data_IF_691230345495
#
_entry.id   IF_691230345495
#
_cell.length_a   1.000
_cell.length_b   1.000
_cell.length_c   1.000
_cell.angle_alpha   90.00
_cell.angle_beta   90.00
_cell.angle_gamma   90.00
#
_symmetry.space_group_name_H-M   'P 1'
#
loop_
_entity.id
_entity.type
_entity.pdbx_description
1 polymer ?
#
# COMPACT_ATOMS: atom_id res chain seq x y z
N UNK A 1 -7.58 -10.21 -32.56
CA UNK A 1 -5.97 -10.82 -31.91
C UNK A 1 -6.49 -10.18 -30.34
N UNK A 2 -6.58 -10.93 -29.54
CA UNK A 2 -6.29 -10.53 -28.01
C UNK A 2 -5.01 -10.69 -27.64
N UNK A 3 -4.52 -9.13 -27.63
CA UNK A 3 -2.97 -9.55 -27.07
C UNK A 3 -2.73 -9.72 -25.57
N UNK A 4 -3.07 -10.41 -24.80
CA UNK A 4 -2.34 -11.14 -23.32
C UNK A 4 -1.76 -9.95 -22.49
N UNK A 5 -2.04 -9.75 -21.94
CA UNK A 5 -1.06 -8.77 -21.16
C UNK A 5 0.10 -9.69 -20.15
N UNK A 6 1.13 -9.30 -21.09
CA UNK A 6 2.33 -10.06 -20.65
C UNK A 6 2.22 -10.27 -18.85
N UNK A 7 2.14 -8.89 -18.15
CA UNK A 7 1.83 -9.24 -16.84
C UNK A 7 0.64 -10.71 -16.30
N UNK A 8 -0.64 -9.93 -16.99
CA UNK A 8 -1.38 -11.30 -16.95
C UNK A 8 -0.96 -12.54 -16.49
N UNK A 9 -0.40 -13.10 -17.83
CA UNK A 9 0.07 -13.94 -18.31
C UNK A 9 1.27 -14.43 -17.26
N UNK A 10 2.35 -13.64 -17.02
CA UNK A 10 3.21 -13.80 -15.78
C UNK A 10 2.72 -14.40 -14.14
N UNK A 11 1.07 -13.39 -14.51
CA UNK A 11 0.75 -13.62 -12.89
C UNK A 11 0.21 -15.31 -12.55
N UNK A 12 -0.34 -15.80 -13.81
CA UNK A 12 -1.02 -16.70 -14.14
C UNK A 12 -0.10 -17.79 -14.04
N UNK A 13 1.24 -17.42 -14.94
CA UNK A 13 2.64 -18.49 -14.08
C UNK A 13 3.16 -19.00 -12.77
N UNK A 14 2.59 -18.07 -12.05
CA UNK A 14 2.77 -17.77 -10.66
C UNK A 14 1.55 -17.99 -10.23
N UNK A 15 0.83 -18.33 -10.36
CA UNK A 15 -0.42 -18.67 -9.38
C UNK A 15 -0.58 -19.53 -8.41
N UNK A 16 0.50 -20.93 -8.58
CA UNK A 16 0.75 -21.85 -7.82
C UNK A 16 2.30 -21.93 -7.37
N UNK A 17 2.84 -21.02 -7.49
CA UNK A 17 4.14 -20.69 -7.06
C UNK A 17 4.22 -20.12 -5.51
N UNK A 18 5.46 -19.64 -4.91
CA UNK A 18 5.28 -18.94 -3.35
C UNK A 18 4.69 -17.70 -3.57
N UNK A 19 4.28 -17.17 -2.39
CA UNK A 19 3.40 -16.05 -2.50
C UNK A 19 4.52 -15.11 -2.46
N UNK A 20 3.93 -13.93 -3.62
CA UNK A 20 4.71 -12.60 -3.53
C UNK A 20 4.12 -11.08 -3.42
N UNK A 21 4.68 -10.36 -2.62
CA UNK A 21 3.68 -9.86 -2.06
C UNK A 21 3.91 -8.23 -1.99
N UNK A 22 3.54 -7.66 -3.19
CA UNK A 22 4.06 -5.97 -3.88
C UNK A 22 3.33 -5.11 -3.12
N UNK A 23 3.65 -4.00 -2.51
CA UNK A 23 3.02 -2.86 -1.80
C UNK A 23 3.25 -1.64 -3.22
N UNK A 24 2.21 -0.91 -3.07
CA UNK A 24 1.67 0.76 -3.87
C UNK A 24 1.60 1.15 -2.21
N UNK A 25 2.21 2.48 -2.19
CA UNK A 25 2.09 3.33 -0.95
C UNK A 25 2.38 4.37 -1.87
N UNK A 26 2.65 5.36 -0.47
CA UNK A 26 2.45 7.00 -0.83
C UNK A 26 1.93 7.70 -0.34
N UNK A 27 1.91 9.08 -0.19
CA UNK A 27 1.21 9.67 0.68
C UNK A 27 -0.58 10.02 0.00
N UNK A 28 -1.41 10.66 0.77
CA UNK A 28 -2.78 11.25 0.30
C UNK A 28 -2.08 11.84 -1.07
N UNK A 29 -3.19 11.68 -2.00
CA UNK A 29 -2.94 12.75 -3.57
C UNK A 29 -2.35 12.04 -4.57
N UNK A 30 -1.63 10.72 -3.88
CA UNK A 30 -0.57 10.11 -4.63
C UNK A 30 -1.04 8.98 -5.92
N UNK A 31 -2.30 8.94 -6.36
CA UNK A 31 -2.96 8.32 -7.23
C UNK A 31 -3.08 6.93 -6.96
N UNK A 32 -2.91 5.90 -5.76
CA UNK A 32 -2.45 4.81 -5.70
C UNK A 32 -3.94 3.96 -5.89
N UNK A 33 -5.35 4.48 -5.07
CA UNK A 33 -7.08 4.09 -5.59
C UNK A 33 -6.95 3.59 -7.21
N UNK A 34 -6.55 4.96 -8.11
CA UNK A 34 -7.12 4.94 -9.42
C UNK A 34 -5.60 3.63 -10.12
N UNK A 35 -4.61 3.42 -9.66
CA UNK A 35 -3.77 2.44 -10.15
C UNK A 35 -4.00 1.00 -9.32
N UNK A 36 -4.45 0.58 -8.13
CA UNK A 36 -5.11 -0.38 -7.28
C UNK A 36 -6.20 -0.62 -8.91
N UNK A 37 -7.39 -0.12 -8.54
CA UNK A 37 -8.32 -0.05 -9.48
C UNK A 37 -8.19 -0.88 -11.00
N UNK A 38 -6.91 -0.25 -11.64
CA UNK A 38 -6.42 -0.43 -12.64
C UNK A 38 -6.06 -1.69 -12.40
N UNK A 39 -4.97 -2.08 -11.47
CA UNK A 39 -4.25 -3.64 -11.43
C UNK A 39 -5.74 -4.28 -11.26
N UNK A 40 -6.54 -4.18 -10.50
CA UNK A 40 -7.69 -4.61 -10.29
C UNK A 40 -8.84 -5.25 -11.96
N UNK A 41 -8.88 -4.25 -12.43
CA UNK A 41 -9.18 -4.89 -13.88
C UNK A 41 -8.28 -5.16 -14.91
N UNK A 42 -7.45 -5.05 -14.79
CA UNK A 42 -5.99 -5.87 -15.28
C UNK A 42 -6.40 -7.58 -14.96
N UNK A 43 -7.23 -7.73 -13.99
CA UNK A 43 -6.90 -9.45 -13.46
C UNK A 43 -6.01 -9.69 -12.89
N UNK A 44 -5.11 -8.62 -12.12
CA UNK A 44 -4.16 -9.23 -11.10
C UNK A 44 -4.68 -8.96 -9.49
N UNK A 45 -4.32 -9.64 -8.82
CA UNK A 45 -5.00 -10.45 -7.26
C UNK A 45 -4.40 -8.65 -6.92
N UNK A 46 -5.21 -8.08 -6.15
CA UNK A 46 -4.32 -6.91 -5.15
C UNK A 46 -5.67 -6.66 -3.93
N UNK A 47 -5.56 -6.12 -2.80
CA UNK A 47 -6.38 -5.35 -1.93
C UNK A 47 -6.62 -4.28 -2.41
N UNK A 48 -7.48 -4.41 -2.57
CA UNK A 48 -8.89 -3.00 -3.34
C UNK A 48 -9.07 -1.95 -2.29
N UNK A 49 -9.42 -2.08 -1.21
CA UNK A 49 -9.50 -1.43 -0.49
C UNK A 49 -8.71 -0.67 0.70
N UNK A 50 -8.24 0.08 0.70
CA UNK A 50 -7.27 0.27 2.31
C UNK A 50 -7.92 -0.28 3.73
N UNK A 51 -8.09 -0.61 4.28
CA UNK A 51 -8.45 -1.25 5.85
C UNK A 51 -8.36 -0.10 6.41
N UNK A 52 -7.67 1.14 6.52
CA UNK A 52 -7.32 2.26 7.39
C UNK A 52 -8.93 3.34 7.03
N UNK A 53 -9.30 3.02 5.92
CA UNK A 53 -10.50 4.06 5.56
C UNK A 53 -11.58 3.95 6.09
N UNK A 54 -12.25 2.32 5.71
CA UNK A 54 -13.46 1.52 7.00
C UNK A 54 -13.12 1.51 8.72
N UNK A 55 -12.39 1.45 9.13
CA UNK A 55 -11.87 1.46 10.35
C UNK A 55 -11.74 2.82 11.15
N UNK A 56 -11.60 4.14 9.82
CA UNK A 56 -11.75 5.76 10.34
C UNK A 56 -13.23 5.61 10.59
N UNK A 57 -13.88 5.12 9.11
CA UNK A 57 -15.48 5.47 9.40
C UNK A 57 -16.01 5.06 10.50
N UNK A 58 -15.84 3.69 10.55
CA UNK A 58 -16.50 3.00 12.21
C UNK A 58 -16.15 3.63 13.39
N UNK A 59 -15.07 4.24 13.54
CA UNK A 59 -14.23 4.82 14.46
C UNK A 59 -15.39 6.15 15.10
N UNK A 60 -15.71 7.08 13.45
CA UNK A 60 -16.11 7.93 13.30
C UNK A 60 -17.33 8.04 13.89
N UNK A 61 -18.11 6.95 13.26
CA UNK A 61 -19.68 6.67 13.51
C UNK A 61 -20.05 6.61 15.35
N UNK A 62 -18.99 5.71 15.90
CA UNK A 62 -19.23 4.88 16.91
C UNK A 62 -18.59 6.15 17.97
N UNK A 63 -18.03 7.61 17.57
CA UNK A 63 -17.39 8.84 18.25
C UNK A 63 -18.54 9.71 18.23
N UNK A 64 -19.04 10.23 17.05
CA UNK A 64 -20.03 10.91 16.49
C UNK A 64 -18.94 12.21 16.19
N UNK A 65 -17.75 12.14 15.69
CA UNK A 65 -16.85 12.74 15.69
C UNK A 65 -15.60 12.60 15.54
N UNK A 66 -14.40 13.31 13.97
CA UNK A 66 -13.53 13.08 13.84
C UNK A 66 -12.92 12.41 14.67
N UNK A 67 -11.64 11.65 15.11
CA UNK A 67 -10.91 10.79 15.32
C UNK A 67 -9.64 12.17 16.40
N UNK A 68 -9.81 12.33 17.30
CA UNK A 68 -8.72 13.18 18.36
C UNK A 68 -7.35 12.44 18.32
N UNK A 69 -6.44 13.04 19.01
CA UNK A 69 -5.15 12.30 19.21
C UNK A 69 -5.04 10.98 20.49
N UNK A 70 -5.92 11.10 21.23
CA UNK A 70 -6.48 9.97 22.39
C UNK A 70 -6.89 8.68 22.01
N UNK A 71 -8.07 8.91 20.60
CA UNK A 71 -8.18 8.15 19.57
C UNK A 71 -7.41 7.20 18.92
N UNK A 72 -6.16 7.39 18.20
CA UNK A 72 -5.14 7.16 17.46
C UNK A 72 -4.47 6.28 17.41
N UNK A 73 -4.38 6.09 18.90
CA UNK A 73 -3.45 4.52 19.24
C UNK A 73 -4.28 3.60 18.88
N UNK A 74 -5.62 3.38 19.63
CA UNK A 74 -6.31 2.42 19.12
C UNK A 74 -7.00 2.01 17.68
N UNK A 75 -6.88 3.31 17.01
CA UNK A 75 -7.01 3.06 15.38
C UNK A 75 -6.27 2.48 14.59
N UNK A 76 -4.66 3.00 15.14
CA UNK A 76 -3.51 2.93 14.39
C UNK A 76 -3.63 1.14 14.56
N UNK A 77 -3.61 0.08 15.73
CA UNK A 77 -3.55 -0.61 16.46
C UNK A 77 -4.55 -1.84 15.74
N UNK A 78 -5.56 -1.11 15.52
CA UNK A 78 -6.86 -1.85 14.58
C UNK A 78 -6.97 -2.39 13.31
N UNK A 79 -5.94 -1.23 12.57
CA UNK A 79 -5.56 -1.02 10.86
C UNK A 79 -4.29 -1.94 11.10
N UNK A 80 -2.97 -2.13 11.98
CA UNK A 80 -2.75 -3.21 11.74
C UNK A 80 -2.40 -4.24 11.47
N UNK A 81 -4.12 -4.71 12.42
CA UNK A 81 -4.27 -5.87 12.81
C UNK A 81 -4.99 -6.46 11.35
N UNK A 82 -5.43 -5.54 10.70
CA UNK A 82 -6.35 -5.68 9.63
C UNK A 82 -4.90 -5.94 8.37
N UNK A 83 -4.28 -5.33 8.28
CA UNK A 83 -2.78 -5.46 7.64
C UNK A 83 -2.63 -6.61 7.88
N UNK A 84 -2.49 -7.30 8.84
CA UNK A 84 -1.69 -8.57 9.34
C UNK A 84 -2.35 -9.51 8.73
N UNK A 85 -3.94 -9.31 9.01
CA UNK A 85 -4.81 -10.59 8.35
C UNK A 85 -5.06 -10.42 6.94
N UNK A 86 -4.72 -9.30 6.16
CA UNK A 86 -4.68 -9.47 4.77
C UNK A 86 -3.49 -10.14 4.44
N UNK A 87 -2.14 -9.71 4.89
CA UNK A 87 -0.81 -10.77 4.33
C UNK A 87 -0.94 -12.04 4.90
N UNK A 88 -1.54 -12.92 5.70
CA UNK A 88 -1.51 -13.80 6.70
C UNK A 88 -2.34 -14.64 5.47
N UNK A 89 -3.88 -14.02 5.10
CA UNK A 89 -4.61 -14.29 3.97
C UNK A 89 -4.00 -14.89 2.42
N UNK A 90 -3.03 -14.54 2.20
CA UNK A 90 -2.10 -14.53 0.59
C UNK A 90 -1.42 -15.58 1.04
N UNK A 91 -1.38 -16.58 0.73
CA UNK A 91 -0.58 -18.02 1.13
C UNK A 91 -0.29 -18.55 -0.45
N UNK A 92 -0.43 -18.13 -2.07
CA UNK A 92 0.40 -18.15 -3.00
C UNK A 92 0.22 -17.13 -4.06
N UNK A 93 1.05 -17.51 -4.96
CA UNK A 93 0.65 -16.27 -6.09
C UNK A 93 1.41 -14.77 -5.93
N UNK A 94 1.16 -14.48 -7.15
CA UNK A 94 1.52 -12.17 -6.95
C UNK A 94 0.23 -11.94 -6.13
N UNK A 95 0.35 -11.08 -5.12
CA UNK A 95 -0.65 -10.21 -4.89
C UNK A 95 -0.10 -8.40 -4.27
N UNK A 96 -0.82 -7.31 -5.03
CA UNK A 96 -0.79 -6.40 -4.54
C UNK A 96 -1.14 -5.93 -3.71
N UNK A 97 -0.91 -4.85 -2.67
CA UNK A 97 -1.48 -4.35 -1.50
C UNK A 97 -1.21 -3.00 -1.02
N UNK A 98 -2.80 -2.29 -1.22
CA UNK A 98 -3.24 -1.13 -1.10
C UNK A 98 -2.51 -0.49 0.33
N UNK A 99 -1.10 -0.14 0.49
CA UNK A 99 -0.23 0.21 1.55
C UNK A 99 0.34 -1.16 2.10
N UNK A 100 1.01 -0.81 3.36
CA UNK A 100 1.58 -2.40 4.04
C UNK A 100 1.78 -1.42 5.21
N UNK A 101 2.28 -2.72 5.84
CA UNK A 101 2.61 -2.71 7.53
C UNK A 101 3.43 -1.52 7.91
N UNK A 102 4.15 -1.09 7.19
CA UNK A 102 5.37 -0.11 7.56
C UNK A 102 4.83 1.52 7.20
N UNK A 103 3.51 1.74 6.69
CA UNK A 103 3.14 2.79 6.36
C UNK A 103 2.59 3.19 8.06
N UNK A 104 2.36 2.22 8.96
CA UNK A 104 1.83 2.53 10.26
C UNK A 104 3.25 3.43 10.78
N UNK A 105 4.39 3.14 10.69
CA UNK A 105 5.07 4.24 11.07
C UNK A 105 5.54 5.82 10.84
N UNK A 106 5.05 5.63 9.69
CA UNK A 106 4.65 7.33 9.11
C UNK A 106 2.84 8.04 9.30
N UNK A 107 2.08 7.52 9.22
CA UNK A 107 0.53 7.61 9.77
C UNK A 107 0.92 8.07 11.72
N UNK A 108 1.47 7.10 12.39
CA UNK A 108 2.38 7.41 13.68
C UNK A 108 2.91 8.46 13.87
N UNK A 109 3.89 8.84 13.47
CA UNK A 109 4.85 9.73 13.56
C UNK A 109 3.74 10.72 13.22
N UNK A 110 3.05 11.10 12.07
CA UNK A 110 2.28 12.37 11.44
C UNK A 110 1.51 12.69 12.57
N UNK A 111 0.69 11.72 13.74
CA UNK A 111 -0.26 12.30 14.61
C UNK A 111 0.58 12.38 15.88
N UNK A 112 2.39 12.42 16.02
CA UNK A 112 3.09 12.85 17.27
C UNK A 112 3.11 11.12 18.28
N UNK A 113 2.97 10.45 17.65
CA UNK A 113 2.41 8.57 18.26
C UNK A 113 4.02 8.87 17.93
N UNK A 114 5.02 7.55 19.13
CA UNK A 114 6.21 6.82 19.04
C UNK A 114 5.64 5.07 18.63
N UNK A 115 6.18 4.96 17.54
CA UNK A 115 5.93 3.23 16.92
C UNK A 115 5.79 2.29 18.47
N UNK A 116 4.70 1.63 17.89
CA UNK A 116 4.30 0.37 18.74
C UNK A 116 5.00 -1.23 19.15
N UNK A 117 5.80 -1.61 20.02
CA UNK A 117 6.70 -2.55 19.55
C UNK A 117 5.81 -3.61 18.92
N UNK A 118 4.08 -3.45 18.93
CA UNK A 118 3.61 -4.84 18.04
C UNK A 118 3.66 -4.69 16.45
N UNK A 119 4.14 -2.68 15.81
CA UNK A 119 4.31 -2.14 14.79
C UNK A 119 5.88 -3.07 14.66
N UNK A 120 6.34 -2.46 15.55
CA UNK A 120 7.95 -3.24 15.24
C UNK A 120 8.24 -4.50 14.65
N UNK A 121 7.52 -5.25 15.61
CA UNK A 121 7.34 -7.01 15.48
C UNK A 121 6.94 -7.11 13.96
N UNK A 122 5.79 -6.78 14.26
CA UNK A 122 4.83 -7.21 12.47
C UNK A 122 5.52 -6.52 11.15
N UNK A 123 6.77 -5.53 11.35
CA UNK A 123 7.27 -5.05 10.38
C UNK A 123 8.33 -6.10 9.86
N UNK A 124 9.09 -6.42 10.88
CA UNK A 124 10.13 -7.05 10.90
C UNK A 124 9.48 -8.93 10.27
N UNK A 125 8.48 -9.32 11.03
CA UNK A 125 7.95 -10.44 10.77
C UNK A 125 7.25 -10.69 9.24
N UNK A 126 6.30 -10.00 8.91
CA UNK A 126 5.49 -9.62 7.66
C UNK A 126 6.68 -8.60 6.51
N UNK A 127 6.99 -9.63 5.64
CA UNK A 127 8.07 -8.96 4.85
C UNK A 127 7.27 -9.43 3.41
N UNK A 128 7.14 -7.92 2.69
CA UNK A 128 7.02 -7.46 1.24
C UNK A 128 8.06 -7.54 0.27
N UNK A 129 8.54 -8.31 -1.11
CA UNK A 129 8.74 -8.41 -2.09
C UNK A 129 9.97 -7.06 -2.84
N UNK A 130 8.36 -6.02 -2.81
CA UNK A 130 8.79 -4.62 -3.32
C UNK A 130 8.00 -3.72 -2.87
N UNK A 131 8.39 -2.82 -2.71
CA UNK A 131 7.98 -1.56 -2.25
C UNK A 131 7.83 -0.15 -3.30
N UNK A 132 6.77 0.02 -4.13
CA UNK A 132 6.47 0.87 -4.90
C UNK A 132 5.91 2.35 -4.36
N UNK A 133 6.54 3.01 -4.26
CA UNK A 133 6.02 4.81 -3.75
C UNK A 133 5.72 5.36 -4.91
N UNK A 134 4.45 5.98 -5.07
CA UNK A 134 3.87 6.66 -5.76
C UNK A 134 4.69 8.22 -5.11
N UNK A 135 4.98 9.27 -5.82
CA UNK A 135 5.23 9.95 -5.49
C UNK A 135 3.44 11.23 -5.69
N UNK A 136 3.41 11.95 -4.72
CA UNK A 136 2.47 12.91 -4.82
C UNK A 136 2.03 13.76 -6.09
N UNK A 137 0.81 13.76 -6.67
CA UNK A 137 0.12 14.24 -7.85
C UNK A 137 -0.06 16.05 -7.56
N UNK A 138 0.31 16.76 -8.16
CA UNK A 138 -0.14 18.34 -8.53
C UNK A 138 -1.02 18.72 -7.99
N UNK A 139 -2.44 18.01 -8.34
CA UNK A 139 -3.81 17.73 -7.95
C UNK A 139 -4.30 17.42 -6.45
N UNK A 140 -5.01 17.92 -5.92
CA UNK A 140 -5.54 16.81 -4.83
C UNK A 140 -7.20 16.97 -4.73
N UNK A 141 -7.70 16.22 -4.95
CA UNK A 141 -8.95 15.54 -4.75
C UNK A 141 -9.13 14.70 -3.24
N UNK A 142 -10.21 15.35 -2.50
CA UNK A 142 -10.64 14.20 -0.77
C UNK A 142 -11.76 13.92 -1.15
N UNK A 143 -12.40 12.91 -1.90
CA UNK A 143 -13.97 12.98 -2.08
C UNK A 143 -14.37 12.42 -0.77
N UNK A 144 -13.78 11.97 0.08
CA UNK A 144 -14.69 11.36 1.72
C UNK A 144 -14.01 12.19 2.51
N UNK A 145 -13.36 13.27 2.67
CA UNK A 145 -13.20 14.50 3.98
C UNK A 145 -12.64 13.58 4.67
N UNK A 146 -12.16 12.82 4.35
CA UNK A 146 -10.86 11.63 5.98
C UNK A 146 -9.64 12.75 5.45
N UNK A 147 -8.84 12.94 4.50
CA UNK A 147 -7.78 13.68 4.77
C UNK A 147 -8.01 15.27 4.82
N UNK A 148 -7.93 15.74 5.91
CA UNK A 148 -8.00 17.10 6.55
C UNK A 148 -6.57 17.63 6.37
N UNK A 149 -6.03 17.10 5.55
CA UNK A 149 -4.29 17.84 5.40
C UNK A 149 -4.41 18.68 4.55
N UNK A 150 -3.70 19.98 4.97
CA UNK A 150 -3.05 21.14 3.71
C UNK A 150 -1.89 20.18 2.64
N UNK A 151 -1.61 21.04 1.85
CA UNK A 151 -0.42 20.46 1.02
C UNK A 151 0.49 20.32 1.80
N UNK A 152 1.16 20.73 2.77
CA UNK A 152 2.17 21.05 3.82
C UNK A 152 2.36 19.64 4.52
N UNK A 153 1.11 19.25 4.49
CA UNK A 153 0.29 17.87 5.77
C UNK A 153 0.71 16.63 4.98
N UNK A 154 0.07 16.96 3.53
CA UNK A 154 -0.19 15.70 2.80
C UNK A 154 1.75 15.62 2.40
N UNK A 155 2.63 16.12 2.22
CA UNK A 155 4.12 16.04 1.51
C UNK A 155 4.94 15.39 2.68
N UNK A 156 4.09 15.69 4.41
CA UNK A 156 5.07 15.48 5.30
C UNK A 156 4.48 14.32 5.69
N UNK A 157 2.97 13.86 5.41
CA UNK A 157 2.77 12.29 5.53
C UNK A 157 3.55 11.10 4.69
N UNK A 158 3.91 11.81 3.50
CA UNK A 158 4.31 11.20 2.18
C UNK A 158 5.68 10.93 2.87
N UNK A 159 6.78 11.99 2.90
CA UNK A 159 7.71 12.02 3.86
C UNK A 159 7.85 11.00 5.22
N UNK A 160 7.08 10.96 6.08
CA UNK A 160 7.22 10.16 7.05
C UNK A 160 6.69 8.29 6.54
N UNK A 161 6.09 8.50 5.56
CA UNK A 161 5.71 7.05 5.02
C UNK A 161 6.83 6.43 4.92
N UNK A 162 7.72 7.45 3.37
CA UNK A 162 9.02 6.79 2.39
C UNK A 162 10.09 6.33 3.91
N UNK A 163 10.12 7.36 4.56
CA UNK A 163 11.06 6.67 6.08
C UNK A 163 11.18 5.83 6.90
N UNK A 164 9.73 5.47 7.34
CA UNK A 164 8.96 4.32 7.67
C UNK A 164 9.64 3.05 7.18
N UNK A 165 9.60 3.12 5.55
CA UNK A 165 9.94 2.12 4.88
C UNK A 165 11.66 2.37 4.84
N UNK A 166 11.83 2.66 4.83
CA UNK A 166 13.86 2.79 5.26
C UNK A 166 13.92 2.45 6.49
N UNK A 167 13.29 2.83 7.27
CA UNK A 167 13.54 2.28 8.86
C UNK A 167 13.02 0.91 9.01
N UNK A 168 12.18 0.47 7.87
CA UNK A 168 12.10 -0.87 8.06
C UNK A 168 12.92 -2.10 7.18
N UNK A 169 14.33 -1.42 6.90
CA UNK A 169 14.87 -2.01 5.79
C UNK A 169 14.56 -2.47 4.45
N UNK A 170 13.66 -1.47 4.06
CA UNK A 170 13.26 -1.73 2.59
C UNK A 170 14.26 -0.32 1.47
N UNK A 171 14.51 -0.61 0.47
CA UNK A 171 14.56 -0.04 -0.55
C UNK A 171 13.43 -0.06 -1.88
N UNK A 172 13.13 0.78 -1.23
CA UNK A 172 11.36 1.81 -1.90
C UNK A 172 11.89 2.08 -3.57
N UNK A 173 10.67 1.29 -4.58
CA UNK A 173 11.15 2.17 -5.81
C UNK A 173 10.28 3.38 -6.08
N UNK A 174 10.69 4.41 -6.31
CA UNK A 174 9.80 5.24 -6.53
C UNK A 174 9.30 5.72 -7.88
N UNK A 175 7.45 5.51 -7.85
CA UNK A 175 7.17 5.85 -9.25
C UNK A 175 6.76 7.10 -9.51
N UNK A 176 7.59 7.63 -10.53
CA UNK A 176 7.12 9.10 -10.55
C UNK A 176 5.93 9.52 -11.34
N UNK A 177 5.29 10.53 -11.20
CA UNK A 177 3.72 11.35 -11.33
C UNK A 177 3.86 11.28 -13.07
N UNK A 178 2.60 10.36 -13.70
CA UNK A 178 1.94 9.98 -14.32
C UNK A 178 0.92 9.45 -14.53
N UNK A 179 0.19 8.86 -16.06
CA UNK A 179 -1.22 7.91 -16.09
C UNK A 179 -0.58 6.87 -15.11
N UNK A 180 -1.89 6.54 -14.54
CA UNK A 180 -2.32 5.00 -13.69
C UNK A 180 -1.74 4.63 -14.96
N UNK A 181 -1.63 3.89 -16.37
CA UNK A 181 -1.51 2.94 -17.32
C UNK A 181 0.28 3.32 -17.41
N UNK A 182 0.70 4.09 -17.32
CA UNK A 182 2.44 4.27 -17.37
C UNK A 182 3.16 3.76 -16.04
N UNK A 183 2.52 4.48 -15.27
CA UNK A 183 2.59 3.68 -13.87
C UNK A 183 2.55 2.49 -13.64
N UNK A 184 1.59 1.92 -14.25
CA UNK A 184 1.61 -0.13 -14.00
C UNK A 184 2.72 -0.86 -14.77
N UNK A 185 2.69 0.10 -16.07
CA UNK A 185 3.94 -0.46 -17.45
C UNK A 185 5.19 -0.44 -16.20
N UNK A 186 5.28 0.93 -15.87
CA UNK A 186 6.80 0.30 -15.13
C UNK A 186 6.99 -0.33 -14.06
N UNK A 187 5.99 -0.44 -12.93
CA UNK A 187 6.25 -1.44 -12.09
C UNK A 187 5.99 -2.65 -12.55
N UNK A 188 5.29 -3.12 -13.45
CA UNK A 188 5.47 -4.36 -14.14
C UNK A 188 6.99 -4.34 -14.76
N UNK A 189 7.38 -3.46 -15.55
CA UNK A 189 9.14 -3.87 -15.22
C UNK A 189 10.01 -3.72 -14.43
N UNK A 190 9.68 -3.56 -13.31
CA UNK A 190 10.64 -3.67 -11.98
C UNK A 190 9.92 -4.62 -11.27
N UNK A 191 9.24 -5.17 -11.80
CA UNK A 191 8.81 -6.76 -10.96
C UNK A 191 9.83 -7.63 -11.03
N UNK A 192 10.08 -7.90 -9.62
CA UNK A 192 11.22 -9.17 -9.77
C UNK A 192 10.91 -10.36 -9.49
N UNK A 193 9.91 -11.08 -10.74
CA UNK A 193 9.60 -12.19 -11.26
C UNK A 193 10.62 -12.96 -11.31
N UNK A 194 10.39 -14.46 -10.81
CA UNK A 194 11.50 -15.54 -11.23
C UNK A 194 11.10 -15.66 -12.70
N UNK A 195 12.18 -15.67 -13.36
CA UNK A 195 12.33 -15.73 -15.22
C UNK A 195 11.64 -17.45 -15.07
N UNK A 196 10.47 -17.59 -15.97
CA UNK A 196 10.22 -18.99 -16.24
C UNK A 196 11.15 -19.75 -16.30
N UNK A 197 11.18 -21.04 -15.82
CA UNK A 197 11.90 -22.19 -15.89
C UNK A 197 12.02 -22.29 -17.89
N UNK A 198 13.16 -22.62 -17.87
CA UNK A 198 13.15 -23.07 -19.54
C UNK A 198 12.91 -24.48 -19.61
N UNK A 199 11.47 -24.82 -19.86
CA UNK A 199 11.44 -26.57 -19.87
C UNK A 199 12.37 -27.08 -20.68
N UNK A 200 12.86 -27.97 -20.15
CA UNK A 200 14.13 -29.04 -20.90
C UNK A 200 13.04 -29.78 -21.96
#
# INVERSE_FOLDING_TARGET
VTTTNPLAAAIEAAADGPSRRYVITGGPSSGKDDLIERIHAAGIPCMQEEPGREIYRKHRERLGRHLRREDRREYSLEVLEAFITEYTAHTSGIRFYNRGIPDGYGWEGFFGLKPTPRLEEATQRYRYDAIFVLDPLDTFEDPDDIVWAKDREIRRVHELIVQGYYDAGYEPVFVAPDSAAARLDFICANLRLPKPSRGV
#
